data_IF_281287573662
#
_entry.id   IF_281287573662
#
_cell.length_a   1.000
_cell.length_b   1.000
_cell.length_c   1.000
_cell.angle_alpha   90.00
_cell.angle_beta   90.00
_cell.angle_gamma   90.00
#
_symmetry.space_group_name_H-M   'P 1'
#
loop_
_entity.id
_entity.type
_entity.pdbx_description
1 polymer ?
#
# COMPACT_ATOMS: atom_id res chain seq x y z
N UNK A 1 3.11 15.28 7.52
CA UNK A 1 3.99 14.61 8.20
C UNK A 1 3.06 13.75 9.67
N UNK A 2 4.32 12.67 9.88
CA UNK A 2 4.24 12.33 11.13
C UNK A 2 4.00 12.98 12.19
N UNK A 3 2.51 13.60 12.87
CA UNK A 3 2.80 14.51 13.86
C UNK A 3 3.09 13.84 15.09
N UNK A 4 4.20 13.63 16.17
CA UNK A 4 4.38 13.25 17.44
C UNK A 4 3.64 13.67 18.20
N UNK A 5 2.28 13.17 18.49
CA UNK A 5 1.83 13.49 19.97
C UNK A 5 1.42 12.35 20.26
N UNK A 6 1.83 11.52 21.45
CA UNK A 6 2.09 11.05 23.19
C UNK A 6 1.62 9.59 21.91
N UNK A 7 2.83 9.28 21.15
CA UNK A 7 3.18 7.96 20.42
C UNK A 7 1.94 7.36 20.02
N UNK A 8 1.02 8.24 19.59
CA UNK A 8 -0.17 7.39 18.42
C UNK A 8 -0.46 8.35 17.82
N UNK A 9 -0.94 7.68 16.53
CA UNK A 9 -1.13 8.16 14.59
C UNK A 9 -2.05 9.57 14.49
N UNK A 10 -1.31 9.91 13.82
CA UNK A 10 -2.39 11.01 13.29
C UNK A 10 -3.09 10.67 12.28
N UNK A 11 -4.60 11.00 12.67
CA UNK A 11 -5.67 10.98 11.50
C UNK A 11 -5.31 11.44 9.77
N UNK A 12 -5.14 10.99 9.58
CA UNK A 12 -4.94 11.98 7.93
C UNK A 12 -6.08 12.01 7.58
N UNK A 13 -6.34 12.72 6.43
CA UNK A 13 -7.96 13.10 6.02
C UNK A 13 -8.21 12.73 4.67
N UNK A 14 -7.24 12.34 4.12
CA UNK A 14 -7.00 11.25 2.76
C UNK A 14 -7.04 9.99 2.40
N UNK A 15 -7.40 9.80 1.54
CA UNK A 15 -6.94 7.42 1.53
C UNK A 15 -5.49 7.78 1.67
N UNK A 16 -4.98 6.52 2.45
CA UNK A 16 -3.39 6.59 2.14
C UNK A 16 -3.46 4.86 2.27
N UNK A 17 -2.18 4.07 1.89
CA UNK A 17 -2.12 2.24 2.18
C UNK A 17 -1.77 1.77 3.47
N UNK A 18 -1.88 3.59 4.59
CA UNK A 18 -1.33 2.73 6.04
C UNK A 18 -1.84 2.53 6.83
N UNK A 19 -3.53 2.50 6.82
CA UNK A 19 -4.24 2.68 7.21
C UNK A 19 -4.48 1.58 8.79
N UNK A 20 -4.80 1.41 9.69
CA UNK A 20 -4.72 -0.07 10.70
C UNK A 20 -5.81 -0.94 9.86
N UNK A 21 -6.47 -0.70 9.19
CA UNK A 21 -7.67 -1.45 8.37
C UNK A 21 -7.27 -2.52 7.45
N UNK A 22 -7.45 -3.91 7.72
CA UNK A 22 -6.38 -5.21 6.09
C UNK A 22 -8.16 -5.75 6.39
N UNK A 23 -8.05 -6.68 5.12
CA UNK A 23 -8.89 -7.40 5.23
C UNK A 23 -8.00 -9.38 4.61
N UNK A 24 -7.92 -9.80 5.35
CA UNK A 24 -7.51 -11.18 4.32
C UNK A 24 -8.24 -11.89 3.39
N UNK A 25 -7.30 -12.15 2.17
CA UNK A 25 -7.48 -12.63 0.78
C UNK A 25 -6.93 -13.36 0.24
N UNK A 26 -6.97 -14.00 -1.03
CA UNK A 26 -6.43 -15.06 -1.50
C UNK A 26 -5.55 -14.07 -2.70
N UNK A 27 -4.73 -14.88 -3.40
CA UNK A 27 -3.65 -14.64 -4.26
C UNK A 27 -2.31 -15.10 -4.59
N UNK A 28 -1.98 -14.60 -5.50
CA UNK A 28 -0.54 -15.39 -6.30
C UNK A 28 0.22 -14.26 -6.90
N UNK A 29 1.67 -14.47 -6.73
CA UNK A 29 2.51 -13.59 -7.37
C UNK A 29 3.49 -14.28 -8.14
N UNK A 30 4.10 -13.85 -9.12
CA UNK A 30 4.92 -14.51 -9.61
C UNK A 30 5.71 -12.92 -9.83
N UNK A 31 7.42 -13.10 -10.06
CA UNK A 31 8.24 -12.22 -10.36
C UNK A 31 9.50 -13.02 -10.75
N UNK A 32 10.10 -12.43 -11.87
CA UNK A 32 11.72 -12.05 -12.05
C UNK A 32 12.65 -10.79 -12.10
N UNK A 33 13.14 -10.31 -11.32
CA UNK A 33 13.71 -8.72 -11.33
C UNK A 33 14.95 -8.79 -11.09
N UNK A 34 15.47 -8.06 -11.70
CA UNK A 34 17.23 -7.53 -12.33
C UNK A 34 17.07 -6.48 -11.73
N UNK A 35 18.65 -6.01 -10.81
CA UNK A 35 18.88 -4.68 -10.57
C UNK A 35 20.24 -4.60 -10.95
N UNK A 36 20.17 -3.98 -12.06
CA UNK A 36 21.65 -3.71 -12.84
C UNK A 36 22.27 -2.62 -13.07
N UNK A 37 21.15 -1.89 -12.63
CA UNK A 37 21.38 0.04 -12.58
C UNK A 37 21.39 0.46 -11.54
N UNK A 38 22.68 0.96 -11.17
CA UNK A 38 22.91 1.40 -9.82
C UNK A 38 22.47 3.50 -9.32
N UNK A 39 22.09 3.62 -10.24
CA UNK A 39 21.59 5.29 -10.10
C UNK A 39 20.55 5.79 -10.83
N UNK A 40 19.54 6.50 -10.45
CA UNK A 40 18.61 7.40 -11.85
C UNK A 40 19.06 7.84 -12.88
N UNK A 41 18.99 7.72 -14.15
CA UNK A 41 19.14 7.56 -15.34
C UNK A 41 18.10 7.84 -16.76
N UNK A 42 18.64 8.12 -17.64
CA UNK A 42 17.42 8.54 -18.58
C UNK A 42 17.11 6.82 -19.46
N UNK A 43 17.56 6.05 -19.03
CA UNK A 43 17.77 4.31 -19.25
C UNK A 43 18.17 3.75 -18.11
N UNK A 44 17.48 2.67 -17.90
CA UNK A 44 17.75 1.49 -17.20
C UNK A 44 17.76 0.17 -17.70
N UNK A 45 18.99 -0.68 -17.72
CA UNK A 45 18.92 -2.23 -18.08
C UNK A 45 18.10 -3.00 -16.60
N UNK A 46 17.49 -2.62 -15.75
CA UNK A 46 16.51 -3.45 -15.04
C UNK A 46 15.65 -4.11 -15.30
N UNK A 47 15.47 -5.59 -15.27
CA UNK A 47 14.38 -6.26 -15.73
C UNK A 47 13.50 -6.25 -14.75
N UNK A 48 12.12 -6.31 -14.99
CA UNK A 48 10.89 -6.15 -13.96
C UNK A 48 10.05 -7.46 -15.02
N UNK A 49 9.59 -8.68 -14.73
CA UNK A 49 8.80 -9.56 -14.87
C UNK A 49 7.92 -9.66 -13.78
N UNK A 50 6.79 -8.91 -13.58
CA UNK A 50 5.62 -9.20 -12.78
C UNK A 50 4.15 -9.23 -12.77
N UNK A 51 3.55 -10.26 -12.65
CA UNK A 51 2.73 -10.62 -12.06
C UNK A 51 1.80 -11.20 -10.68
N UNK A 52 0.99 -10.32 -10.49
CA UNK A 52 0.04 -10.96 -9.18
C UNK A 52 -1.87 -10.80 -9.55
N UNK A 53 -2.41 -12.09 -9.27
CA UNK A 53 -3.24 -12.47 -9.34
C UNK A 53 -4.32 -12.37 -7.67
N UNK A 54 -5.16 -11.71 -7.38
CA UNK A 54 -5.83 -11.54 -5.99
C UNK A 54 -7.61 -11.42 -6.20
N UNK A 55 -8.25 -11.70 -5.42
CA UNK A 55 -9.51 -11.50 -5.22
C UNK A 55 -9.96 -10.10 -4.51
N UNK A 56 -11.03 -9.23 -4.53
CA UNK A 56 -11.53 -8.51 -3.77
C UNK A 56 -12.11 -9.53 -2.29
N UNK A 57 -11.96 -9.00 -0.90
CA UNK A 57 -12.58 -9.55 0.33
C UNK A 57 -13.73 -10.15 0.11
N UNK A 58 -14.33 -9.30 -0.38
CA UNK A 58 -15.93 -9.73 -0.61
C UNK A 58 -16.29 -10.56 -1.84
N UNK A 59 -15.14 -10.73 -2.58
CA UNK A 59 -15.62 -11.41 -3.71
C UNK A 59 -16.19 -10.67 -5.12
N UNK A 60 -16.45 -9.69 -5.19
CA UNK A 60 -17.31 -8.83 -5.93
C UNK A 60 -16.43 -9.03 -7.33
N UNK A 61 -14.89 -8.56 -7.51
CA UNK A 61 -13.82 -8.33 -8.18
C UNK A 61 -12.69 -9.43 -8.04
N UNK A 62 -12.24 -9.33 -9.12
CA UNK A 62 -11.04 -10.24 -9.34
C UNK A 62 -9.86 -9.20 -10.23
N UNK A 63 -8.64 -9.38 -9.41
CA UNK A 63 -7.95 -8.10 -9.97
C UNK A 63 -6.05 -9.10 -10.77
N UNK A 64 -6.30 -8.83 -11.78
CA UNK A 64 -4.16 -8.78 -12.26
C UNK A 64 -3.39 -7.99 -12.51
N UNK A 65 -2.50 -7.68 -12.26
CA UNK A 65 -1.85 -6.53 -12.45
C UNK A 65 -0.17 -7.06 -12.38
N UNK A 66 -0.27 -6.37 -13.76
CA UNK A 66 1.69 -6.76 -14.48
C UNK A 66 2.17 -6.02 -14.55
N UNK A 67 3.79 -5.71 -14.63
CA UNK A 67 4.31 -4.73 -14.67
C UNK A 67 6.00 -5.30 -15.59
N UNK A 68 6.12 -4.70 -16.65
CA UNK A 68 6.82 -5.33 -17.39
C UNK A 68 8.25 -4.26 -17.95
N UNK A 69 8.31 -3.28 -17.33
CA UNK A 69 9.41 -1.95 -17.95
C UNK A 69 9.72 -1.31 -16.30
N UNK A 70 10.84 -1.48 -15.72
CA UNK A 70 11.48 -0.61 -14.66
C UNK A 70 11.38 0.85 -15.14
N UNK A 71 11.44 1.52 -14.46
CA UNK A 71 11.09 3.16 -14.41
C UNK A 71 12.69 4.41 -14.03
N UNK A 72 13.18 4.37 -15.31
CA UNK A 72 14.77 4.72 -15.19
C UNK A 72 15.09 6.25 -13.62
N UNK A 73 14.25 6.76 -13.45
CA UNK A 73 13.62 7.65 -12.83
C UNK A 73 12.43 7.62 -11.94
N UNK A 74 13.17 8.02 -10.62
CA UNK A 74 11.30 8.66 -10.23
C UNK A 74 11.29 10.28 -10.30
N UNK A 75 9.84 10.38 -9.70
CA UNK A 75 9.65 11.98 -9.79
C UNK A 75 9.76 12.40 -8.34
N UNK A 76 9.83 12.11 -7.33
CA UNK A 76 9.25 12.41 -5.95
C UNK A 76 10.24 11.69 -5.04
N UNK A 77 11.33 10.72 -5.56
CA UNK A 77 12.24 10.08 -4.66
C UNK A 77 13.03 9.27 -5.77
N UNK A 78 14.59 9.10 -5.78
CA UNK A 78 15.17 8.35 -6.58
C UNK A 78 14.31 7.22 -6.31
N UNK A 79 14.81 5.95 -7.54
CA UNK A 79 14.28 4.54 -7.90
C UNK A 79 15.19 3.96 -8.52
N UNK A 80 16.26 3.99 -8.49
CA UNK A 80 17.82 3.45 -8.41
C UNK A 80 17.79 2.92 -10.07
N UNK A 81 17.21 3.52 -10.93
CA UNK A 81 17.31 3.00 -12.19
C UNK A 81 16.10 2.40 -12.38
N UNK A 82 15.12 1.77 -11.51
CA UNK A 82 13.83 1.24 -11.08
C UNK A 82 13.78 0.17 -10.24
N UNK A 83 15.18 -0.31 -10.48
CA UNK A 83 14.85 -1.47 -9.57
C UNK A 83 16.01 -1.19 -8.10
N UNK A 84 15.99 -1.80 -7.19
CA UNK A 84 16.89 -1.17 -5.56
C UNK A 84 16.78 -3.06 -4.82
N UNK A 85 17.97 -3.28 -5.32
CA UNK A 85 17.79 -4.82 -3.81
C UNK A 85 19.24 -4.00 -2.72
N UNK A 86 18.71 -5.12 -1.65
CA UNK A 86 19.40 -4.49 -0.42
C UNK A 86 19.50 -3.38 0.21
N UNK A 87 18.52 -2.72 0.12
CA UNK A 87 18.40 -1.13 0.76
C UNK A 87 17.63 -0.69 1.86
N UNK A 88 17.95 0.53 2.55
CA UNK A 88 17.22 1.27 3.51
C UNK A 88 16.24 2.38 2.77
N UNK A 89 14.86 1.84 3.07
CA UNK A 89 13.80 2.74 2.37
C UNK A 89 13.29 3.43 3.66
N UNK A 90 12.59 4.44 3.22
CA UNK A 90 11.35 4.97 4.61
C UNK A 90 11.95 5.90 5.38
N UNK A 91 10.85 6.00 6.10
CA UNK A 91 11.44 7.00 7.52
C UNK A 91 12.69 8.32 7.46
N UNK A 92 13.74 7.55 8.18
CA UNK A 92 15.15 8.62 8.30
C UNK A 92 15.71 8.96 7.06
N UNK A 93 15.58 7.51 5.82
CA UNK A 93 16.35 7.77 4.98
C UNK A 93 15.68 9.04 3.75
N UNK A 94 14.58 9.95 3.84
CA UNK A 94 13.98 10.37 3.24
C UNK A 94 13.71 9.77 1.93
N UNK A 95 13.85 8.17 1.88
CA UNK A 95 13.54 7.58 0.18
C UNK A 95 12.33 7.28 0.27
N UNK A 96 11.67 7.29 -0.73
CA UNK A 96 9.68 7.02 -0.40
C UNK A 96 8.68 8.06 0.90
N UNK A 97 8.30 7.08 1.46
CA UNK A 97 7.27 7.43 2.12
C UNK A 97 8.04 8.03 4.15
N UNK A 98 7.69 8.89 4.37
CA UNK A 98 8.03 9.07 5.79
C UNK A 98 7.31 8.65 6.94
N UNK A 99 6.17 8.20 6.06
CA UNK A 99 4.81 7.42 7.24
C UNK A 99 5.47 6.36 7.56
N UNK A 100 5.89 5.36 7.14
CA UNK A 100 6.69 4.53 7.26
C UNK A 100 7.33 4.27 8.07
N UNK A 101 8.36 3.48 9.17
CA UNK A 101 9.37 3.47 9.95
C UNK A 101 10.14 3.05 8.81
N UNK A 102 11.96 3.27 9.06
CA UNK A 102 13.04 3.14 8.16
C UNK A 102 13.05 1.75 7.86
N UNK A 103 13.36 0.60 7.38
CA UNK A 103 12.87 -0.78 7.19
C UNK A 103 13.98 -0.74 5.94
N UNK A 104 14.53 -2.17 6.19
CA UNK A 104 14.92 -2.84 5.51
C UNK A 104 14.41 -3.31 3.99
N UNK A 105 14.79 -3.16 2.85
CA UNK A 105 14.29 -3.83 1.66
C UNK A 105 15.07 -4.72 0.74
N UNK A 106 14.64 -6.35 0.02
CA UNK A 106 15.53 -6.69 0.03
C UNK A 106 15.40 -6.71 -1.74
N UNK A 107 14.31 -6.29 -1.46
CA UNK A 107 14.00 -5.75 -3.32
C UNK A 107 12.97 -5.03 -2.98
N UNK A 108 12.94 -3.42 -3.93
CA UNK A 108 12.12 -3.18 -4.21
C UNK A 108 12.25 -2.57 -6.44
N UNK A 109 10.82 -2.29 -6.59
CA UNK A 109 10.82 -1.96 -7.98
C UNK A 109 9.91 -1.12 -8.17
N UNK A 110 10.09 -0.21 -9.29
CA UNK A 110 8.82 1.26 -9.95
C UNK A 110 8.97 0.34 -11.43
N UNK A 111 7.48 0.16 -11.90
CA UNK A 111 7.71 0.00 -13.20
C UNK A 111 6.14 0.37 -13.91
N UNK A 112 6.51 0.71 -15.09
CA UNK A 112 5.01 0.62 -16.04
C UNK A 112 4.16 -0.67 -15.82
N UNK A 113 2.77 -0.72 -15.74
CA UNK A 113 2.04 -1.64 -15.64
C UNK A 113 1.06 -1.71 -15.84
N UNK A 114 0.20 -2.47 -16.14
CA UNK A 114 -1.52 -2.80 -16.80
C UNK A 114 -1.96 -3.50 -15.44
N UNK A 115 -3.53 -2.75 -15.03
CA UNK A 115 -4.17 -3.34 -14.03
C UNK A 115 -5.90 -3.87 -15.09
N UNK A 116 -5.54 -5.43 -14.40
CA UNK A 116 -7.25 -5.94 -15.16
C UNK A 116 -8.23 -5.96 -13.99
N UNK A 117 -9.26 -5.74 -14.19
CA UNK A 117 -10.07 -6.18 -13.34
C UNK A 117 -11.38 -7.13 -14.10
N UNK A 118 -11.80 -8.38 -13.40
CA UNK A 118 -12.52 -9.51 -13.85
C UNK A 118 -12.47 -9.38 -15.78
N UNK A 119 -10.83 -9.66 -15.67
CA UNK A 119 -10.51 -10.37 -16.85
C UNK A 119 -9.75 -9.35 -17.96
N UNK A 120 -10.77 -7.83 -18.05
CA UNK A 120 -10.70 -6.61 -18.59
C UNK A 120 -9.62 -5.74 -18.67
N UNK A 121 -8.86 -5.25 -19.18
CA UNK A 121 -8.17 -4.66 -19.17
C UNK A 121 -8.56 -3.00 -18.85
N UNK A 122 -8.33 -2.38 -17.82
CA UNK A 122 -9.19 -1.01 -16.96
C UNK A 122 -8.33 0.20 -17.14
N UNK A 123 -7.03 0.22 -16.79
CA UNK A 123 -6.16 0.87 -16.32
C UNK A 123 -4.78 0.26 -17.33
N UNK A 124 -4.00 1.46 -18.33
CA UNK A 124 -2.63 0.64 -18.97
C UNK A 124 -1.88 1.60 -18.16
N UNK A 125 -0.47 1.71 -18.88
CA UNK A 125 0.54 2.78 -18.10
C UNK A 125 0.44 3.05 -16.81
N UNK A 126 0.03 2.43 -16.07
CA UNK A 126 0.25 2.62 -14.66
C UNK A 126 1.67 2.63 -13.81
N UNK A 127 1.94 3.42 -12.81
CA UNK A 127 3.01 3.07 -12.38
C UNK A 127 2.75 1.98 -11.52
N UNK A 128 2.98 0.63 -10.99
CA UNK A 128 3.36 -0.43 -10.10
C UNK A 128 4.11 -0.34 -9.20
N UNK A 129 4.47 -0.16 -7.99
CA UNK A 129 5.24 -0.25 -7.35
C UNK A 129 5.44 -1.42 -6.53
N UNK A 130 5.99 -2.53 -6.34
CA UNK A 130 6.22 -3.48 -5.23
C UNK A 130 7.88 -3.63 -4.64
N UNK A 131 7.25 -3.89 -3.37
CA UNK A 131 8.39 -4.05 -2.45
C UNK A 131 8.54 -5.46 -1.51
N UNK A 132 9.91 -6.10 -1.61
CA UNK A 132 9.88 -7.03 -0.22
C UNK A 132 10.65 -6.51 0.44
N UNK A 133 10.13 -6.53 1.88
CA UNK A 133 10.56 -5.83 3.27
C UNK A 133 10.49 -6.50 4.18
N UNK A 134 11.25 -6.27 5.49
CA UNK A 134 10.49 -6.79 6.71
C UNK A 134 9.34 -6.39 7.21
N UNK A 135 8.86 -6.79 8.30
CA UNK A 135 7.67 -6.88 8.54
C UNK A 135 7.51 -5.29 10.09
N UNK A 136 6.77 -4.40 9.18
CA UNK A 136 6.50 -3.12 10.16
C UNK A 136 5.01 -2.71 10.80
N UNK A 137 4.18 -3.58 10.62
CA UNK A 137 3.08 -3.76 11.20
C UNK A 137 3.02 -4.47 12.51
N UNK A 138 2.18 -4.11 13.43
CA UNK A 138 1.93 -4.57 15.12
C UNK A 138 0.39 -5.09 15.17
N UNK A 139 0.30 -5.74 16.21
CA UNK A 139 -1.26 -6.18 16.28
C UNK A 139 -2.60 -5.53 16.11
N UNK A 140 -3.27 -6.04 15.08
CA UNK A 140 -4.02 -5.18 14.76
C UNK A 140 -3.81 -4.47 13.42
N UNK A 141 -2.84 -5.05 12.75
CA UNK A 141 -2.53 -3.96 11.97
C UNK A 141 -1.66 -2.55 11.73
N UNK A 142 -1.91 -2.05 13.20
CA UNK A 142 -1.20 -0.68 13.41
C UNK A 142 0.13 -0.70 12.59
N UNK A 143 0.80 0.41 11.78
CA UNK A 143 2.14 0.97 11.37
C UNK A 143 2.38 1.04 12.33
N UNK A 144 3.94 0.09 12.68
CA UNK A 144 4.67 0.73 13.49
C UNK A 144 5.65 1.62 13.30
N UNK A 145 5.91 1.83 14.42
CA UNK A 145 7.84 2.68 14.81
C UNK A 145 8.79 1.99 14.68
N UNK A 146 10.03 2.89 14.11
CA UNK A 146 11.26 2.30 14.15
C UNK A 146 12.00 1.33 15.24
N UNK A 147 11.27 1.04 16.43
CA UNK A 147 11.42 0.02 17.19
C UNK A 147 10.75 -1.00 17.32
N UNK A 148 9.35 -0.99 16.08
CA UNK A 148 8.67 -2.05 15.66
C UNK A 148 9.32 -3.14 14.76
N UNK A 149 9.93 -2.26 13.81
CA UNK A 149 10.59 -3.47 12.58
C UNK A 149 11.02 -4.60 12.93
N UNK A 150 10.92 -6.05 12.32
CA UNK A 150 11.49 -6.69 12.11
C UNK A 150 10.75 -8.02 13.45
N UNK A 151 9.40 -7.25 13.64
CA UNK A 151 8.65 -8.21 14.06
C UNK A 151 8.01 -8.28 15.34
N UNK A 152 7.12 -6.88 15.85
CA UNK A 152 6.07 -7.06 17.01
C UNK A 152 4.60 -7.17 16.47
N UNK A 153 4.17 -8.15 17.45
CA UNK A 153 2.19 -8.76 17.37
C UNK A 153 2.47 -10.11 16.29
N UNK A 154 0.78 -10.42 16.07
CA UNK A 154 0.65 -11.44 15.91
C UNK A 154 0.83 -12.24 14.37
N UNK A 155 1.35 -10.94 13.93
CA UNK A 155 2.39 -11.54 12.44
C UNK A 155 3.82 -11.25 11.89
N UNK A 156 4.37 -11.83 13.18
CA UNK A 156 5.75 -11.54 12.99
C UNK A 156 6.16 -13.06 12.55
N UNK A 157 5.25 -14.31 12.46
CA UNK A 157 5.84 -15.01 11.84
C UNK A 157 5.69 -15.43 10.46
N UNK A 158 5.71 -13.63 9.44
CA UNK A 158 6.52 -13.34 8.14
C UNK A 158 7.39 -12.35 8.55
N UNK A 159 8.72 -13.60 8.62
CA UNK A 159 10.08 -12.52 8.46
C UNK A 159 9.99 -11.67 7.60
N UNK A 160 9.31 -11.79 6.07
CA UNK A 160 9.39 -10.86 4.81
C UNK A 160 7.88 -10.98 4.29
N UNK A 161 7.70 -9.80 3.95
CA UNK A 161 6.39 -9.10 3.19
C UNK A 161 6.29 -8.75 1.64
N UNK A 162 5.78 -8.74 1.14
CA UNK A 162 5.57 -8.33 -0.64
C UNK A 162 3.95 -7.26 -0.19
N UNK A 163 4.85 -6.17 -0.64
CA UNK A 163 3.79 -4.99 -0.73
C UNK A 163 3.90 -4.73 -2.42
N UNK A 164 1.94 -5.30 -3.04
CA UNK A 164 1.57 -4.46 -4.13
C UNK A 164 1.04 -3.25 -3.69
N UNK A 165 1.53 -2.01 -4.63
CA UNK A 165 1.12 -0.64 -4.59
C UNK A 165 0.98 -0.36 -6.04
N UNK A 166 -0.44 0.12 -6.67
CA UNK A 166 -1.03 0.71 -7.53
C UNK A 166 -1.24 1.60 -7.51
N UNK A 167 -0.78 3.32 -7.58
CA UNK A 167 -1.14 4.56 -6.75
C UNK A 167 -1.99 4.91 -8.35
N UNK A 168 -2.77 6.32 -7.97
CA UNK A 168 -3.64 6.57 -9.47
C UNK A 168 -2.75 7.49 -10.11
N UNK A 169 -1.40 7.29 -10.21
CA UNK A 169 -0.72 7.79 -11.57
C UNK A 169 -0.46 6.78 -13.00
N UNK A 170 -0.30 7.32 -13.68
CA UNK A 170 0.31 6.94 -15.54
C UNK A 170 1.45 7.48 -15.30
N UNK A 171 2.47 6.50 -16.31
CA UNK A 171 3.49 7.40 -16.67
C UNK A 171 3.77 8.48 -17.64
N UNK A 172 3.46 9.56 -18.04
CA UNK A 172 3.65 10.42 -18.81
C UNK A 172 4.74 10.59 -19.36
N UNK A 173 4.77 11.48 -20.30
CA UNK A 173 6.31 11.77 -21.04
C UNK A 173 7.15 12.76 -20.62
N UNK A 174 6.58 13.85 -19.36
CA UNK A 174 7.03 14.10 -18.52
C UNK A 174 7.25 13.76 -17.01
N UNK A 175 6.82 12.79 -16.98
CA UNK A 175 6.85 12.04 -15.84
C UNK A 175 5.64 11.16 -15.22
N UNK A 176 5.05 10.89 -14.10
CA UNK A 176 3.91 10.79 -13.34
C UNK A 176 2.98 11.94 -13.78
N UNK A 177 2.17 11.29 -13.81
CA UNK A 177 0.27 12.04 -14.10
C UNK A 177 -0.65 11.78 -13.28
N UNK A 178 -1.18 12.61 -12.67
CA UNK A 178 -2.54 11.63 -12.17
C UNK A 178 -3.44 11.26 -13.15
N UNK A 179 -3.60 9.63 -12.90
CA UNK A 179 -4.80 9.31 -13.50
C UNK A 179 -5.80 8.64 -12.55
N UNK A 180 -6.92 8.17 -12.48
CA UNK A 180 -7.92 7.53 -11.58
C UNK A 180 -7.74 6.20 -11.79
N UNK A 181 -7.07 5.44 -10.92
CA UNK A 181 -7.46 4.23 -11.22
C UNK A 181 -8.98 3.59 -10.70
N UNK A 182 -9.36 2.76 -11.96
CA UNK A 182 -10.57 2.09 -12.20
C UNK A 182 -10.96 0.52 -11.28
N UNK A 183 -10.72 0.73 -10.24
CA UNK A 183 -10.53 -0.60 -9.11
C UNK A 183 -12.14 -1.01 -9.29
N UNK A 184 -12.72 -0.35 -9.02
CA UNK A 184 -14.64 -0.99 -9.30
C UNK A 184 -15.16 -1.51 -7.20
N UNK A 185 -13.77 -1.74 -6.48
CA UNK A 185 -14.48 -2.01 -5.30
C UNK A 185 -14.85 -0.67 -4.15
N UNK A 186 -15.27 -0.58 -3.59
CA UNK A 186 -15.61 0.46 -2.53
C UNK A 186 -15.38 -0.15 -1.01
N UNK A 187 -14.73 -0.29 -0.16
CA UNK A 187 -14.17 -0.63 1.59
C UNK A 187 -15.20 -0.86 2.43
N UNK A 188 -16.23 0.69 1.88
CA UNK A 188 -17.21 1.05 3.06
C UNK A 188 -17.71 0.03 3.58
N UNK A 189 -18.57 -1.18 3.27
CA UNK A 189 -18.96 -2.26 4.28
C UNK A 189 -18.15 -2.68 4.73
N UNK A 190 -16.90 -3.44 4.53
CA UNK A 190 -15.35 -3.72 5.41
C UNK A 190 -15.31 -2.13 6.33
N UNK A 191 -15.23 -1.34 6.13
CA UNK A 191 -14.12 -0.36 6.96
C UNK A 191 -15.89 -0.21 8.15
N UNK A 192 -17.09 -0.36 8.07
CA UNK A 192 -18.15 -0.24 8.88
C UNK A 192 -17.84 -1.70 9.76
N UNK A 193 -17.65 -2.38 9.09
CA UNK A 193 -17.16 -3.63 10.28
C UNK A 193 -16.20 -3.56 11.25
N UNK A 194 -15.06 -2.89 10.42
CA UNK A 194 -13.83 -2.65 11.71
C UNK A 194 -14.40 -2.15 12.70
N UNK A 195 -14.96 -1.04 12.15
CA UNK A 195 -15.80 0.11 13.16
C UNK A 195 -16.22 -0.36 13.98
N UNK A 196 -16.95 -1.12 14.23
CA UNK A 196 -18.02 -2.30 15.15
C UNK A 196 -17.29 -2.98 15.95
N UNK A 197 -16.47 -3.68 15.39
CA UNK A 197 -15.36 -4.73 16.14
C UNK A 197 -14.56 -3.83 16.95
N UNK A 198 -13.82 -2.46 16.39
CA UNK A 198 -13.40 -1.25 17.32
C UNK A 198 -14.23 -0.93 18.40
N UNK A 199 -15.78 -0.75 18.60
CA UNK A 199 -16.40 -0.25 19.13
C UNK A 199 -16.45 -1.33 19.86
N UNK A 200 -16.71 -2.42 20.04
CA UNK A 200 -16.74 -3.77 20.88
C UNK A 200 -15.31 -4.15 21.84
N UNK A 201 -14.30 -3.68 21.37
CA UNK A 201 -13.16 -3.74 22.05
C UNK A 201 -12.98 -2.67 22.68
N UNK A 202 -13.42 -1.14 22.23
CA UNK A 202 -13.00 -0.12 23.50
C UNK A 202 -14.31 -0.38 25.05
N UNK A 203 -14.94 -1.03 24.50
CA UNK A 203 -16.29 -1.07 25.56
C UNK A 203 -15.81 -2.19 26.26
N UNK A 204 -15.25 -3.31 26.19
CA UNK A 204 -14.10 -3.85 27.06
C UNK A 204 -13.41 -3.42 27.66
N UNK A 205 -13.12 -1.80 27.26
CA UNK A 205 -11.50 -1.07 28.08
C UNK A 205 -12.10 -0.71 29.25
N UNK A 206 -11.18 -0.50 30.48
CA UNK A 206 -11.54 0.27 32.08
C UNK A 206 -12.33 1.99 31.79
N UNK A 207 -12.94 1.86 32.52
CA UNK A 207 -13.66 3.43 32.22
C UNK A 207 -12.62 4.32 31.61
N UNK A 208 -11.41 4.24 32.77
CA UNK A 208 -10.57 5.44 32.31
C UNK A 208 -9.86 5.81 30.86
N UNK A 209 -9.57 3.95 30.16
CA UNK A 209 -9.20 4.21 28.80
C UNK A 209 -10.02 4.40 27.66
N UNK A 210 -11.55 4.06 27.99
CA UNK A 210 -12.42 4.25 27.43
C UNK A 210 -12.82 5.55 26.75
N UNK A 211 -12.64 6.35 27.26
CA UNK A 211 -13.23 7.80 26.97
C UNK A 211 -12.59 8.65 25.83
N UNK A 212 -10.60 8.77 26.19
CA UNK A 212 -9.57 8.60 24.76
C UNK A 212 -10.19 7.63 23.75
N UNK A 213 -10.11 6.72 23.82
CA UNK A 213 -10.53 5.54 22.62
C UNK A 213 -11.98 5.92 21.83
N UNK A 214 -12.91 6.17 22.86
CA UNK A 214 -14.34 6.39 22.18
C UNK A 214 -14.06 8.37 21.28
N UNK A 215 -13.46 9.33 21.89
CA UNK A 215 -13.49 10.08 21.03
C UNK A 215 -12.76 9.88 19.84
N UNK A 216 -11.89 9.30 19.83
CA UNK A 216 -10.76 8.83 18.65
C UNK A 216 -11.72 8.15 17.60
N UNK A 217 -12.59 7.19 18.03
CA UNK A 217 -13.69 6.29 17.06
C UNK A 217 -14.74 7.05 16.68
N UNK A 218 -15.01 8.09 17.42
CA UNK A 218 -15.94 9.27 17.04
C UNK A 218 -15.39 10.05 15.61
N UNK A 219 -14.12 10.45 15.96
CA UNK A 219 -13.21 11.36 15.09
C UNK A 219 -12.99 10.88 13.79
N UNK A 220 -12.87 9.24 14.12
CA UNK A 220 -12.76 7.98 12.56
C UNK A 220 -14.10 7.78 11.84
N UNK A 221 -14.48 8.41 12.58
CA UNK A 221 -16.19 7.61 12.18
C UNK A 221 -16.86 9.10 11.57
N UNK A 222 -16.78 10.25 11.84
CA UNK A 222 -16.56 11.77 11.15
C UNK A 222 -15.95 11.52 10.44
N UNK A 223 -14.88 11.82 10.01
CA UNK A 223 -13.77 11.73 8.72
C UNK A 223 -14.63 10.65 7.62
N UNK A 224 -14.46 9.34 8.20
CA UNK A 224 -15.00 8.14 6.91
C UNK A 224 -16.00 9.07 6.73
N UNK A 225 -17.23 9.31 7.40
CA UNK A 225 -18.52 9.76 6.39
C UNK A 225 -18.53 10.95 5.63
N UNK A 226 -17.19 11.26 5.41
CA UNK A 226 -16.64 12.59 4.62
C UNK A 226 -16.33 11.89 3.50
N UNK A 227 -15.28 11.52 3.58
CA UNK A 227 -14.69 10.45 2.48
C UNK A 227 -15.44 9.78 2.02
N UNK A 228 -16.35 9.31 2.41
CA UNK A 228 -17.36 8.16 1.46
C UNK A 228 -18.28 9.43 1.07
N UNK A 229 -18.68 10.29 1.37
CA UNK A 229 -19.66 11.00 0.52
C UNK A 229 -18.64 12.12 -0.59
N UNK A 230 -17.90 12.06 -0.67
CA UNK A 230 -16.44 12.45 -1.42
C UNK A 230 -16.21 11.46 -2.43
N UNK A 231 -15.91 10.26 -1.53
CA UNK A 231 -15.82 9.00 -3.19
C UNK A 231 -16.96 9.12 -4.08
N UNK A 232 -18.21 8.91 -3.27
CA UNK A 232 -19.54 9.67 -4.13
C UNK A 232 -19.67 10.17 -4.91
N UNK A 233 -19.50 11.40 -4.36
CA UNK A 233 -19.21 12.28 -5.60
C UNK A 233 -18.51 12.46 -6.56
N UNK A 234 -17.29 12.00 -6.33
CA UNK A 234 -16.10 12.03 -7.28
C UNK A 234 -16.56 10.66 -8.76
N UNK A 235 -16.94 9.89 -8.13
CA UNK A 235 -17.76 8.67 -8.90
C UNK A 235 -18.49 9.40 -9.78
N UNK A 236 -19.97 10.05 -9.18
CA UNK A 236 -20.61 10.96 -10.20
C UNK A 236 -19.98 11.46 -11.22
N UNK A 237 -18.93 12.06 -10.82
CA UNK A 237 -18.20 12.91 -11.93
C UNK A 237 -17.41 12.21 -12.46
N UNK A 238 -17.26 10.71 -12.42
CA UNK A 238 -16.36 10.20 -13.50
C UNK A 238 -15.18 10.61 -13.06
N UNK A 239 -14.56 11.19 -12.09
CA UNK A 239 -13.41 11.15 -11.44
C UNK A 239 -12.74 10.53 -10.74
N UNK A 240 -13.61 9.37 -10.13
CA UNK A 240 -13.42 8.24 -9.33
C UNK A 240 -13.70 6.68 -10.06
N UNK A 241 -13.24 5.79 -9.39
CA UNK A 241 -13.82 4.43 -10.40
C UNK A 241 -13.54 3.21 -8.75
N UNK A 242 -14.12 3.61 -7.56
CA UNK A 242 -13.60 3.04 -6.91
C UNK A 242 -12.30 3.65 -5.75
N UNK A 243 -11.87 2.50 -4.98
CA UNK A 243 -10.68 2.63 -4.26
C UNK A 243 -9.96 3.73 -5.32
N UNK A 244 -8.61 4.71 -4.95
CA UNK A 244 -8.01 5.78 -5.35
C UNK A 244 -6.31 5.00 -5.70
N UNK A 245 -6.25 3.61 -5.28
CA UNK A 245 -5.17 2.80 -4.95
C UNK A 245 -5.58 1.47 -4.75
N UNK A 246 -4.57 0.24 -5.49
CA UNK A 246 -4.49 -0.84 -4.76
C UNK A 246 -3.30 -0.84 -3.82
N UNK A 247 -3.59 -1.66 -2.50
CA UNK A 247 -2.35 -1.63 -1.96
C UNK A 247 -2.73 -3.05 -1.63
N UNK A 248 -1.93 -4.24 -1.43
CA UNK A 248 -1.97 -5.78 -1.23
C UNK A 248 -0.83 -6.11 -0.35
N UNK A 249 -0.56 -7.06 0.33
CA UNK A 249 0.64 -7.38 1.45
C UNK A 249 0.27 -9.21 1.14
N UNK A 250 1.48 -9.90 0.43
CA UNK A 250 1.61 -10.79 0.17
C UNK A 250 2.31 -11.58 1.63
N UNK A 251 1.98 -12.51 2.46
CA UNK A 251 2.65 -13.58 3.23
C UNK A 251 3.10 -14.66 2.52
N UNK A 252 4.32 -15.23 3.82
CA UNK A 252 4.85 -17.15 3.03
C UNK A 252 5.05 -16.80 1.66
N UNK A 253 6.07 -16.43 1.22
CA UNK A 253 6.62 -16.07 -0.11
C UNK A 253 7.79 -17.07 -0.01
N UNK A 254 8.03 -18.04 -1.46
CA UNK A 254 9.21 -18.67 -1.41
C UNK A 254 9.99 -17.71 -2.99
N UNK A 255 10.96 -17.55 -2.98
CA UNK A 255 11.62 -16.97 -4.13
C UNK A 255 13.29 -17.61 -3.94
N UNK A 256 13.69 -17.80 -4.74
CA UNK A 256 15.24 -18.05 -5.82
C UNK A 256 15.96 -16.76 -5.88
N UNK A 257 16.84 -16.86 -5.28
CA UNK A 257 17.40 -15.70 -5.85
C UNK A 257 19.26 -16.38 -6.64
N UNK A 258 19.40 -15.97 -7.84
CA UNK A 258 20.21 -15.94 -8.52
C UNK A 258 20.93 -15.35 -8.55
N UNK A 259 22.38 -15.30 -8.47
CA UNK A 259 23.41 -14.26 -8.46
C UNK A 259 24.27 -14.82 -9.94
#
# INVERSE_FOLDING_TARGET
>A
MRKHASNEYTIVDHATPFSDWSEAGVGDVRMKVVDQTAIDGQTTKDVVEFEATFEAPDKSHSYRVVAEKALPHGKFFPTFGGVVTDHLLHGATGIGTRLMPTEYVFLAFWAKGKLYVDGKLVNDNHIVHVMVSEFVRKDHYQLGFESDVGGGGMFSKYEQVLHLMVPPYRVGPKGPEKSPLKTGYLPFPQVKKHMMQTKKRIMQLPPEKRQAKMARLKEAKALMKRTKEHVQHAMQEGKMFGQPFLHVMFGHMRYDVSK
#
